data_IF_242881428975
#
_entry.id   IF_242881428975
#
_cell.length_a   1.000
_cell.length_b   1.000
_cell.length_c   1.000
_cell.angle_alpha   90.00
_cell.angle_beta   90.00
_cell.angle_gamma   90.00
#
_symmetry.space_group_name_H-M   'P 1'
#
loop_
_entity.id
_entity.type
_entity.pdbx_description
1 polymer ?
#
# COMPACT_ATOMS: atom_id res chain seq x y z
N UNK A 1 31.50 8.63 13.65
CA UNK A 1 30.83 7.74 13.12
C UNK A 1 29.63 7.79 12.24
N UNK A 2 29.94 6.65 11.40
CA UNK A 2 28.91 7.30 10.00
C UNK A 2 27.97 6.12 10.08
N UNK A 3 27.06 6.03 10.88
CA UNK A 3 25.77 4.89 11.17
C UNK A 3 24.96 4.58 9.68
N UNK A 4 25.32 5.26 8.93
CA UNK A 4 24.68 4.97 7.71
C UNK A 4 25.51 4.24 6.54
N UNK A 5 26.68 4.07 6.86
CA UNK A 5 27.06 2.66 6.31
C UNK A 5 26.35 1.41 6.63
N UNK A 6 26.38 0.52 5.50
CA UNK A 6 25.71 -0.87 5.71
C UNK A 6 27.27 -1.88 6.11
N UNK A 7 27.29 -2.63 7.23
CA UNK A 7 28.20 -3.45 7.77
C UNK A 7 28.39 -5.04 6.59
N UNK A 8 29.31 -5.31 6.23
CA UNK A 8 29.14 -6.58 5.26
C UNK A 8 28.46 -7.87 5.99
N UNK A 9 27.97 -7.77 6.89
CA UNK A 9 26.87 -8.70 7.75
C UNK A 9 25.51 -8.24 7.33
N UNK A 10 25.26 -7.09 6.93
CA UNK A 10 23.80 -6.78 7.14
C UNK A 10 23.31 -7.55 5.90
N UNK A 11 21.88 -8.03 6.16
CA UNK A 11 21.13 -8.35 4.99
C UNK A 11 20.65 -7.53 3.78
N UNK A 12 21.03 -5.80 3.69
CA UNK A 12 21.40 -5.27 2.43
C UNK A 12 22.91 -5.15 2.20
N UNK A 13 23.38 -5.86 2.85
CA UNK A 13 25.24 -5.32 2.28
C UNK A 13 25.42 -6.44 0.81
N UNK A 14 25.89 -5.31 -0.27
CA UNK A 14 25.77 -5.59 -1.49
C UNK A 14 27.29 -5.11 -2.22
N UNK A 15 28.37 -6.07 -2.14
CA UNK A 15 29.97 -5.53 -2.04
C UNK A 15 29.70 -5.04 -3.74
N UNK A 16 29.89 -3.95 -3.65
CA UNK A 16 30.21 -2.66 -4.73
C UNK A 16 29.21 -2.08 -5.20
N UNK A 17 27.62 -2.19 -4.60
CA UNK A 17 26.89 -1.46 -4.46
C UNK A 17 26.02 -0.70 -4.39
N UNK A 18 26.14 -0.64 -2.91
CA UNK A 18 25.56 0.23 -2.43
C UNK A 18 26.79 0.52 -0.96
N UNK A 19 26.77 1.80 -0.54
CA UNK A 19 28.03 2.43 0.24
C UNK A 19 27.61 2.35 1.97
N UNK A 20 25.98 2.87 1.77
CA UNK A 20 25.15 2.66 3.08
C UNK A 20 24.01 2.40 2.99
N UNK A 21 23.19 2.76 4.30
CA UNK A 21 21.69 2.63 4.41
C UNK A 21 20.95 3.54 3.28
N UNK A 22 21.38 4.69 3.63
CA UNK A 22 20.34 5.81 2.99
C UNK A 22 20.46 5.44 1.31
N UNK A 23 21.60 4.98 0.98
CA UNK A 23 21.94 4.76 -0.49
C UNK A 23 21.09 4.04 -1.25
N UNK A 24 21.19 2.22 -0.13
CA UNK A 24 20.14 1.30 -0.76
C UNK A 24 18.96 1.65 -0.21
N UNK A 25 18.32 2.77 0.62
CA UNK A 25 16.66 2.35 0.97
C UNK A 25 16.23 4.03 -0.51
N UNK A 26 17.35 4.54 -0.68
CA UNK A 26 16.94 5.40 -1.49
C UNK A 26 16.71 5.14 -3.20
N UNK A 27 17.89 4.18 -3.48
CA UNK A 27 17.16 3.20 -4.85
C UNK A 27 16.37 2.22 -4.47
N UNK A 28 15.91 1.79 -3.54
CA UNK A 28 14.68 0.98 -3.64
C UNK A 28 13.28 2.07 -3.51
N UNK A 29 13.47 3.16 -2.87
CA UNK A 29 12.40 4.18 -2.82
C UNK A 29 11.99 4.43 -4.04
N UNK A 30 13.20 4.92 -4.81
CA UNK A 30 13.26 5.51 -6.49
C UNK A 30 13.14 4.51 -7.11
N UNK A 31 12.80 3.14 -6.99
CA UNK A 31 12.51 1.78 -8.16
C UNK A 31 11.19 1.94 -8.01
N UNK A 32 10.86 1.81 -6.55
CA UNK A 32 9.24 2.28 -6.10
C UNK A 32 8.63 2.94 -6.76
N UNK A 33 9.03 4.28 -7.02
CA UNK A 33 8.29 5.29 -7.45
C UNK A 33 8.47 5.54 -9.14
N UNK A 34 9.23 4.88 -9.27
CA UNK A 34 9.46 4.94 -10.91
C UNK A 34 8.16 3.82 -11.60
N UNK A 35 7.70 2.99 -11.03
CA UNK A 35 6.87 2.02 -11.28
C UNK A 35 5.69 2.48 -11.01
N UNK A 36 4.99 2.39 -12.23
CA UNK A 36 3.30 2.93 -12.54
C UNK A 36 2.25 1.58 -12.36
N UNK A 37 2.82 0.48 -12.87
CA UNK A 37 1.81 -0.17 -12.57
C UNK A 37 1.81 -0.87 -11.05
N UNK A 38 0.27 -1.63 -11.15
CA UNK A 38 0.43 -2.07 -9.38
C UNK A 38 -1.18 -2.36 -9.09
N UNK A 39 -0.83 -2.57 -7.97
CA UNK A 39 -2.72 -2.98 -7.71
C UNK A 39 -3.49 -1.69 -7.08
N UNK A 40 -4.37 -1.35 -7.07
CA UNK A 40 -5.59 -0.78 -5.90
C UNK A 40 -6.44 -2.05 -5.50
N UNK A 41 -6.41 -1.77 -3.75
CA UNK A 41 -7.19 -2.73 -3.29
C UNK A 41 -7.99 -2.36 -1.87
N UNK A 42 -8.81 -2.77 -1.54
CA UNK A 42 -9.48 -3.21 -0.37
C UNK A 42 -9.61 -4.03 0.89
N UNK A 43 -8.94 -3.45 1.79
CA UNK A 43 -8.61 -3.86 2.97
C UNK A 43 -9.31 -3.16 3.82
N UNK A 44 -10.06 -4.32 5.00
CA UNK A 44 -10.88 -4.52 6.11
C UNK A 44 -10.26 -4.78 7.36
N UNK A 45 -10.98 -4.37 8.38
CA UNK A 45 -9.75 -5.08 9.87
C UNK A 45 -11.37 -5.32 10.80
N UNK A 46 -11.36 -5.77 11.19
CA UNK A 46 -12.30 -6.60 12.64
C UNK A 46 -12.70 -5.60 13.53
N UNK A 47 -11.88 -4.69 13.74
CA UNK A 47 -11.52 -3.29 14.97
C UNK A 47 -12.07 -2.31 14.74
N UNK A 48 -12.47 -2.29 13.40
CA UNK A 48 -13.26 -1.01 12.75
C UNK A 48 -14.51 -1.45 11.53
N UNK A 49 -15.61 -2.20 11.99
CA UNK A 49 -16.27 -2.78 10.75
C UNK A 49 -16.73 -2.06 9.72
N UNK A 50 -17.15 -0.87 10.30
CA UNK A 50 -17.74 0.22 9.53
C UNK A 50 -16.66 0.43 8.25
N UNK A 51 -15.82 0.36 8.38
CA UNK A 51 -14.52 1.47 7.90
C UNK A 51 -13.90 0.27 6.64
N UNK A 52 -13.59 1.09 5.61
CA UNK A 52 -12.62 0.63 4.52
C UNK A 52 -11.20 1.09 4.24
N UNK A 53 -9.99 0.63 4.25
CA UNK A 53 -9.38 1.56 3.25
C UNK A 53 -8.98 1.12 1.85
N UNK A 54 -9.21 1.97 1.35
CA UNK A 54 -8.34 1.85 -0.74
C UNK A 54 -6.68 2.35 -0.38
N UNK A 55 -6.04 1.60 -1.01
CA UNK A 55 -4.64 1.72 -1.12
C UNK A 55 -4.33 1.27 -2.24
N UNK A 56 -3.26 1.29 -2.39
CA UNK A 56 -2.32 0.93 -3.79
C UNK A 56 -0.65 0.35 -3.40
N UNK A 57 -0.47 -0.58 -4.17
CA UNK A 57 0.57 -1.29 -3.78
C UNK A 57 1.24 -1.65 -5.28
N UNK A 58 2.34 -2.46 -5.59
CA UNK A 58 3.15 -2.88 -6.31
C UNK A 58 2.42 -4.38 -6.75
N UNK A 59 2.70 -5.18 -5.10
CA UNK A 59 1.42 -6.13 -5.10
C UNK A 59 0.81 -5.71 -3.75
N UNK A 60 -0.27 -6.06 -3.57
CA UNK A 60 -0.96 -6.34 -2.54
C UNK A 60 -1.20 -6.92 -1.80
N UNK A 61 -0.76 -8.44 -1.74
CA UNK A 61 -1.04 -9.66 -1.66
C UNK A 61 0.30 -8.95 -0.24
N UNK A 62 1.50 -8.66 -0.69
CA UNK A 62 2.77 -8.36 -0.16
C UNK A 62 2.51 -7.38 0.84
N UNK A 63 1.95 -6.15 0.65
CA UNK A 63 0.87 -4.98 1.22
C UNK A 63 0.44 -5.94 2.59
N UNK A 64 -0.49 -6.94 2.19
CA UNK A 64 -1.47 -7.55 3.24
C UNK A 64 -0.61 -7.84 4.61
N UNK A 65 0.40 -8.60 3.99
CA UNK A 65 1.38 -9.55 5.10
C UNK A 65 1.99 -8.28 5.69
N UNK A 66 2.49 -7.22 5.52
CA UNK A 66 2.87 -6.25 6.16
C UNK A 66 1.91 -5.47 6.93
N UNK A 67 0.93 -5.34 6.77
CA UNK A 67 -0.42 -5.22 7.91
C UNK A 67 -0.31 -6.24 9.08
N UNK A 68 -0.75 -7.27 8.53
CA UNK A 68 -0.76 -8.28 9.78
C UNK A 68 0.51 -8.66 10.83
N UNK A 69 1.29 -8.76 9.92
CA UNK A 69 2.94 -8.47 10.84
C UNK A 69 2.34 -7.30 12.11
N UNK A 70 2.05 -6.23 11.19
CA UNK A 70 2.26 -4.99 12.36
C UNK A 70 0.62 -5.22 12.95
N UNK A 71 -0.36 -6.14 13.39
CA UNK A 71 -0.96 -6.48 13.95
C UNK A 71 -0.78 -7.52 14.66
N UNK A 72 -1.05 -7.34 16.39
CA UNK A 72 -0.74 -8.58 17.12
C UNK A 72 -1.90 -9.85 16.65
N UNK A 73 -3.38 -9.07 15.99
CA UNK A 73 -4.31 -10.34 16.24
C UNK A 73 -4.11 -10.83 14.46
N UNK A 74 -3.56 -10.03 13.86
CA UNK A 74 -3.64 -10.47 11.97
C UNK A 74 -5.09 -10.42 11.74
N UNK A 75 -5.98 -9.76 11.91
CA UNK A 75 -7.45 -9.44 11.89
C UNK A 75 -7.47 -8.57 10.04
N UNK A 76 -6.11 -8.07 9.75
CA UNK A 76 -6.96 -7.81 8.08
C UNK A 76 -6.81 -8.22 7.42
N UNK A 77 -8.05 -8.17 6.36
CA UNK A 77 -8.54 -8.89 5.46
C UNK A 77 -8.60 -7.80 4.44
N UNK A 78 -7.79 -9.04 2.63
CA UNK A 78 -7.79 -8.27 1.63
C UNK A 78 -9.30 -8.64 0.39
N UNK A 79 -10.05 -7.68 0.75
CA UNK A 79 -11.58 -7.90 0.47
C UNK A 79 -11.59 -7.64 -0.98
N UNK A 80 -10.39 -6.96 -1.93
CA UNK A 80 -10.28 -6.99 -3.29
C UNK A 80 -9.25 -6.35 -4.05
N UNK A 81 -8.82 -6.51 -5.18
CA UNK A 81 -7.85 -6.35 -5.38
C UNK A 81 -7.85 -5.75 -7.26
N UNK A 82 -7.04 -4.50 -7.76
CA UNK A 82 -7.35 -4.99 -9.16
C UNK A 82 -5.83 -4.47 -9.81
N UNK A 83 -5.84 -4.74 -10.80
CA UNK A 83 -4.20 -4.68 -11.48
C UNK A 83 -4.68 -3.07 -12.30
N UNK A 84 -3.98 -2.06 -12.29
CA UNK A 84 -3.56 -0.78 -13.03
C UNK A 84 -2.64 -0.39 -13.68
N UNK A 85 -2.50 -0.68 -14.67
CA UNK A 85 -1.48 0.43 -15.84
C UNK A 85 -0.64 1.64 -14.96
N UNK A 86 -1.44 2.39 -14.23
CA UNK A 86 -1.13 3.71 -13.46
C UNK A 86 -1.68 3.20 -12.07
N UNK A 87 -1.03 3.11 -11.08
CA UNK A 87 -1.88 2.27 -9.59
C UNK A 87 -2.13 3.82 -9.34
N UNK A 88 -1.17 4.64 -9.06
CA UNK A 88 -1.41 6.18 -8.48
C UNK A 88 -2.48 7.09 -9.24
N UNK A 89 -3.02 7.52 -10.43
CA UNK A 89 -3.98 7.79 -10.68
C UNK A 89 -5.18 6.97 -10.36
N UNK A 90 -5.13 5.28 -10.75
CA UNK A 90 -6.67 4.85 -9.82
C UNK A 90 -6.78 5.38 -8.92
N UNK A 91 -5.79 5.34 -7.96
CA UNK A 91 -6.10 5.31 -6.05
C UNK A 91 -6.69 6.32 -5.88
N UNK A 92 -5.96 7.49 -7.14
CA UNK A 92 -6.46 9.04 -6.44
C UNK A 92 -8.38 8.93 -6.84
N UNK A 93 -8.29 8.68 -8.07
CA UNK A 93 -9.78 8.55 -8.55
C UNK A 93 -10.31 7.85 -7.95
N UNK A 94 -10.50 6.72 -7.25
CA UNK A 94 -10.98 5.63 -6.28
C UNK A 94 -11.17 6.84 -4.89
N UNK A 95 -10.11 7.35 -4.49
CA UNK A 95 -10.43 8.31 -3.09
C UNK A 95 -11.30 9.38 -3.71
N UNK A 96 -11.39 9.87 -4.73
CA UNK A 96 -12.26 11.16 -4.94
C UNK A 96 -13.68 10.15 -5.04
N UNK A 97 -13.57 9.53 -5.94
CA UNK A 97 -15.51 8.74 -5.58
C UNK A 97 -15.57 8.18 -4.12
N UNK A 98 -14.94 7.90 -3.54
CA UNK A 98 -14.92 7.36 -2.23
C UNK A 98 -15.34 8.46 -1.40
N UNK A 99 -14.65 9.66 -1.64
CA UNK A 99 -15.16 10.76 -0.74
C UNK A 99 -16.63 11.40 -0.58
N UNK A 100 -17.02 11.17 -1.70
CA UNK A 100 -18.41 11.51 -2.46
C UNK A 100 -19.22 11.35 -2.13
N UNK A 101 -19.34 9.50 -1.11
CA UNK A 101 -20.17 8.60 -1.06
C UNK A 101 -20.12 8.34 0.93
N UNK A 102 -18.89 8.55 1.03
CA UNK A 102 -18.55 7.83 2.41
C UNK A 102 -19.31 9.10 3.29
N UNK A 103 -19.62 8.12 5.03
CA UNK A 103 -20.14 9.12 5.55
C UNK A 103 -19.44 9.71 6.17
N UNK A 104 -18.00 9.55 6.42
CA UNK A 104 -16.82 10.02 7.03
C UNK A 104 -15.38 9.65 6.29
N UNK A 105 -14.19 10.26 6.49
CA UNK A 105 -12.65 9.87 5.85
C UNK A 105 -11.51 10.20 6.47
N UNK A 106 -10.27 9.39 6.96
CA UNK A 106 -9.39 9.85 7.22
C UNK A 106 -8.56 9.24 6.21
N UNK A 107 -7.44 10.04 5.74
CA UNK A 107 -6.65 9.58 5.01
C UNK A 107 -7.10 8.88 3.75
N UNK A 108 -6.54 7.65 4.09
CA UNK A 108 -6.99 6.20 3.18
C UNK A 108 -8.28 5.97 3.58
N UNK A 109 -8.75 5.95 4.88
CA UNK A 109 -9.97 4.94 5.77
C UNK A 109 -11.16 6.24 5.27
N UNK A 110 -12.32 4.85 5.02
CA UNK A 110 -13.66 5.85 4.27
C UNK A 110 -14.50 4.78 5.01
N UNK A 111 -15.53 5.79 5.83
CA UNK A 111 -16.90 4.99 6.17
C UNK A 111 -17.83 4.57 5.39
N UNK A 112 -17.64 3.53 4.80
CA UNK A 112 -18.33 2.96 3.70
C UNK A 112 -18.06 1.39 3.76
N UNK A 113 -19.44 1.04 2.94
CA UNK A 113 -19.54 -0.95 3.05
C UNK A 113 -18.06 -1.12 2.17
N UNK A 114 -17.71 -2.22 2.11
CA UNK A 114 -16.67 -3.16 1.27
C UNK A 114 -17.52 -3.14 -0.27
N UNK A 115 -18.78 -3.58 -0.89
CA UNK A 115 -19.76 -3.62 -1.83
C UNK A 115 -19.20 -2.16 -2.55
N UNK A 116 -19.39 -1.43 -1.70
CA UNK A 116 -19.27 0.39 -2.64
C UNK A 116 -17.88 0.40 -3.09
N UNK A 117 -16.71 0.02 -2.09
CA UNK A 117 -15.81 0.33 -2.86
C UNK A 117 -15.18 -0.31 -3.18
N UNK A 118 -15.43 -1.56 -3.86
CA UNK A 118 -15.32 -2.53 -4.57
C UNK A 118 -15.80 -2.41 -6.21
N UNK A 119 -16.90 -1.45 -5.69
CA UNK A 119 -17.69 -1.19 -7.15
C UNK A 119 -16.76 0.05 -7.60
N UNK A 120 -16.33 0.90 -6.46
CA UNK A 120 -15.45 1.62 -7.30
C UNK A 120 -14.43 1.68 -8.15
N UNK A 121 -13.80 0.63 -7.68
CA UNK A 121 -12.34 0.07 -8.33
C UNK A 121 -12.71 -0.37 -9.95
N UNK A 122 -13.70 -1.20 -9.24
CA UNK A 122 -14.26 -2.44 -10.55
C UNK A 122 -14.88 -1.55 -11.53
N UNK A 123 -15.34 -0.12 -11.02
CA UNK A 123 -15.72 0.93 -12.68
C UNK A 123 -14.44 1.42 -13.26
N UNK A 124 -13.45 1.38 -12.81
CA UNK A 124 -12.24 2.26 -13.01
C UNK A 124 -11.51 1.58 -14.25
N UNK A 125 -12.01 0.02 -14.62
CA UNK A 125 -11.30 -0.42 -15.32
C UNK A 125 -11.94 -0.64 -16.62
#
# INVERSE_FOLDING_TARGET
VNSNYIKKDHPLYKAGRYKSFNDAAFSSLKNYEGTKKGDVYVVTNSAWPDWVKIGMAIDSEDRLVSYQTSSPHRDFTLEYTAPFDDRRKAETEAHKRARLISEEHKGEWFKINKESAINIISSLN
#
